data_IF_326512046973
#
_entry.id   IF_326512046973
#
_cell.length_a   1.000
_cell.length_b   1.000
_cell.length_c   1.000
_cell.angle_alpha   90.00
_cell.angle_beta   90.00
_cell.angle_gamma   90.00
#
_symmetry.space_group_name_H-M   'P 1'
#
loop_
_entity.id
_entity.type
_entity.pdbx_description
1 polymer ?
#
# COMPACT_ATOMS: atom_id res chain seq x y z
N UNK A 1 -8.18 -6.54 12.22
CA UNK A 1 -7.92 -8.27 12.21
C UNK A 1 -9.10 -8.85 12.80
N UNK A 2 -9.50 -8.56 14.14
CA UNK A 2 -10.74 -9.21 14.59
C UNK A 2 -11.86 -9.49 13.21
N UNK A 3 -12.47 -8.31 12.66
CA UNK A 3 -13.72 -8.09 12.02
C UNK A 3 -12.99 -8.83 10.71
N UNK A 4 -12.11 -9.04 10.27
CA UNK A 4 -11.26 -9.61 9.00
C UNK A 4 -11.46 -11.74 9.20
N UNK A 5 -11.03 -11.45 10.55
CA UNK A 5 -11.22 -12.90 10.85
C UNK A 5 -12.35 -13.53 10.81
N UNK A 6 -13.35 -12.79 11.69
CA UNK A 6 -14.87 -13.01 12.13
C UNK A 6 -15.47 -13.23 10.47
N UNK A 7 -14.60 -12.41 9.34
CA UNK A 7 -15.73 -12.71 8.16
C UNK A 7 -14.70 -14.02 7.29
N UNK A 8 -14.13 -14.66 7.70
CA UNK A 8 -13.35 -15.68 7.19
C UNK A 8 -12.36 -15.22 6.12
N UNK A 9 -12.07 -14.03 6.33
CA UNK A 9 -11.35 -13.18 5.04
C UNK A 9 -10.12 -13.56 4.95
N UNK A 10 -9.25 -13.94 3.67
CA UNK A 10 -8.15 -14.30 3.51
C UNK A 10 -7.18 -12.67 3.19
N UNK A 11 -6.34 -11.98 4.74
CA UNK A 11 -6.34 -11.52 4.30
C UNK A 11 -4.41 -11.20 4.89
N UNK A 12 -3.90 -9.89 4.58
CA UNK A 12 -2.72 -9.52 4.87
C UNK A 12 -2.57 -8.22 5.07
N UNK A 13 -1.39 -7.20 5.82
CA UNK A 13 -0.99 -6.09 6.15
C UNK A 13 0.23 -5.36 6.23
N UNK A 14 0.38 -5.09 5.38
CA UNK A 14 2.05 -4.71 4.65
C UNK A 14 1.73 -2.85 5.22
N UNK A 15 3.04 -2.84 5.45
CA UNK A 15 3.33 -1.64 6.52
C UNK A 15 4.81 -1.08 6.16
N UNK A 16 4.36 0.05 5.51
CA UNK A 16 6.07 0.84 4.68
C UNK A 16 6.64 1.69 5.84
N UNK A 17 7.50 1.53 6.14
CA UNK A 17 8.35 2.88 7.19
C UNK A 17 8.78 3.90 6.43
N UNK A 18 7.99 5.22 7.18
CA UNK A 18 8.47 6.49 6.21
C UNK A 18 7.46 6.85 5.60
N UNK A 19 6.64 6.14 4.84
CA UNK A 19 5.57 6.52 3.88
C UNK A 19 4.62 7.08 4.51
N UNK A 20 4.62 8.07 3.97
CA UNK A 20 3.19 9.24 4.28
C UNK A 20 1.84 9.08 3.23
N UNK A 21 0.80 9.93 3.24
CA UNK A 21 -0.43 9.84 2.71
C UNK A 21 0.18 9.99 1.05
N UNK A 22 -0.53 9.75 -0.06
CA UNK A 22 0.20 9.55 -1.52
C UNK A 22 1.58 9.08 -1.79
N UNK A 23 2.12 7.84 -0.76
CA UNK A 23 2.96 7.67 -1.47
C UNK A 23 3.55 7.40 -2.72
N UNK A 24 2.42 6.95 -3.14
CA UNK A 24 2.27 6.18 -4.84
C UNK A 24 2.07 6.83 -5.62
N UNK A 25 2.27 8.37 -5.45
CA UNK A 25 1.86 9.57 -6.29
C UNK A 25 3.30 10.19 -6.61
N UNK A 26 3.68 10.24 -7.33
CA UNK A 26 5.34 11.78 -7.57
C UNK A 26 4.89 12.36 -7.13
N UNK A 27 3.35 13.32 -7.53
CA UNK A 27 3.04 14.51 -8.15
C UNK A 27 2.61 14.89 -5.93
N UNK A 28 2.62 13.81 -4.80
CA UNK A 28 2.06 14.29 -3.75
C UNK A 28 2.72 15.52 -2.88
N UNK A 29 3.90 15.50 -3.02
CA UNK A 29 4.46 16.66 -2.43
C UNK A 29 4.36 18.07 -3.04
N UNK A 30 3.69 18.23 -4.11
CA UNK A 30 3.32 19.30 -4.55
C UNK A 30 1.84 20.05 -4.58
N UNK A 31 1.20 19.45 -3.98
CA UNK A 31 -0.17 20.03 -3.03
C UNK A 31 -0.08 20.68 -1.92
N UNK A 32 2.11 20.84 -1.14
CA UNK A 32 1.89 21.60 -0.13
C UNK A 32 1.61 21.32 0.86
N UNK A 33 0.55 20.34 1.04
CA UNK A 33 0.03 19.47 2.39
C UNK A 33 1.50 18.50 3.73
N UNK A 34 1.51 19.53 4.13
CA UNK A 34 3.03 18.50 5.19
C UNK A 34 2.92 16.61 5.23
N UNK A 35 1.77 15.89 5.13
CA UNK A 35 1.42 14.87 5.35
C UNK A 35 1.14 14.00 3.89
N UNK A 36 1.53 14.60 2.99
CA UNK A 36 1.52 14.08 1.26
C UNK A 36 2.59 14.33 0.98
N UNK A 37 3.39 12.81 0.65
CA UNK A 37 4.80 12.57 -0.11
C UNK A 37 4.84 11.41 -1.00
N UNK A 38 5.11 11.98 -1.87
CA UNK A 38 6.08 10.32 -2.30
C UNK A 38 6.96 9.72 -1.96
N UNK A 39 6.82 8.42 -1.86
CA UNK A 39 8.14 7.65 -1.62
C UNK A 39 8.32 6.67 -2.47
N UNK A 40 9.16 6.38 -3.00
CA UNK A 40 9.28 5.60 -4.13
C UNK A 40 9.92 3.85 -4.04
N UNK A 41 10.30 3.87 -2.57
CA UNK A 41 10.16 2.46 -1.99
C UNK A 41 9.10 1.68 -1.68
N UNK A 42 8.40 2.85 -0.98
CA UNK A 42 6.89 2.28 -0.66
C UNK A 42 6.53 1.54 -2.00
N UNK A 43 5.99 2.85 -2.63
CA UNK A 43 5.74 2.56 -4.34
C UNK A 43 5.56 1.03 -5.06
N UNK A 44 6.94 0.85 -5.49
CA UNK A 44 7.55 -0.03 -5.72
C UNK A 44 7.49 -1.44 -5.51
N UNK A 45 7.49 -1.47 -4.08
CA UNK A 45 6.71 -2.67 -2.77
C UNK A 45 5.21 -2.70 -3.00
N UNK A 46 4.35 -1.84 -2.94
CA UNK A 46 3.17 -2.12 -2.55
C UNK A 46 2.64 -2.67 -3.89
N UNK A 47 3.42 -2.22 -5.31
CA UNK A 47 2.76 -2.35 -6.72
C UNK A 47 3.21 -3.51 -6.83
N UNK A 48 4.73 -4.55 -6.34
CA UNK A 48 5.14 -5.71 -6.33
C UNK A 48 3.88 -6.92 -5.45
N UNK A 49 3.50 -6.61 -4.38
CA UNK A 49 3.13 -7.20 -3.55
C UNK A 49 1.59 -7.50 -4.14
N UNK A 50 1.08 -6.28 -4.57
CA UNK A 50 -0.57 -6.26 -5.42
C UNK A 50 -0.19 -6.89 -6.26
N UNK A 51 0.98 -7.37 -7.25
CA UNK A 51 0.79 -8.08 -8.58
C UNK A 51 1.07 -9.58 -7.59
N UNK A 52 1.83 -10.24 -6.90
CA UNK A 52 1.77 -11.47 -5.93
C UNK A 52 0.24 -11.65 -5.79
N UNK A 53 -0.26 -10.89 -4.87
CA UNK A 53 -1.46 -11.34 -4.50
C UNK A 53 -2.50 -11.44 -5.19
N UNK A 54 -2.92 -11.03 -6.82
CA UNK A 54 -2.85 -10.85 -8.04
C UNK A 54 -2.86 -12.64 -8.74
N UNK A 55 -1.47 -12.98 -8.50
CA UNK A 55 -0.54 -13.96 -8.71
C UNK A 55 -1.65 -15.37 -8.26
N UNK A 56 -2.37 -15.33 -6.32
CA UNK A 56 -2.21 -15.92 -5.85
C UNK A 56 -3.61 -16.44 -6.15
N UNK A 57 -4.63 -15.32 -6.48
CA UNK A 57 -6.21 -15.18 -6.72
C UNK A 57 -6.33 -16.05 -7.99
N UNK A 58 -5.54 -15.43 -8.88
CA UNK A 58 -5.87 -15.78 -10.17
C UNK A 58 -5.51 -16.73 -11.14
N UNK A 59 -4.10 -17.09 -11.00
CA UNK A 59 -3.19 -18.10 -11.48
C UNK A 59 -3.32 -19.33 -10.54
#
# INVERSE_FOLDING_TARGET
RAKLEEAGANWEMNSYGGAKHGFTNPDAGKYGIPNLEYNKQADERSWARMGEFFGEVFE
#
